data_IF_100066882183
#
_entry.id   IF_100066882183
#
_cell.length_a   1.000
_cell.length_b   1.000
_cell.length_c   1.000
_cell.angle_alpha   90.00
_cell.angle_beta   90.00
_cell.angle_gamma   90.00
#
_symmetry.space_group_name_H-M   'P 1'
#
loop_
_entity.id
_entity.type
_entity.pdbx_description
1 polymer ?
#
# COMPACT_ATOMS: atom_id res chain seq x y z
N UNK A 1 -35.65 8.44 -3.89
CA UNK A 1 -35.92 8.31 -2.37
C UNK A 1 -34.05 8.31 -1.65
N UNK A 2 -33.77 9.69 -1.65
CA UNK A 2 -32.13 8.85 -1.14
C UNK A 2 -32.08 9.17 0.13
N UNK A 3 -30.70 7.86 0.35
CA UNK A 3 -30.72 7.56 1.37
C UNK A 3 -29.12 9.07 1.41
N UNK A 4 -28.99 9.09 2.75
CA UNK A 4 -28.06 10.38 3.06
C UNK A 4 -27.32 9.05 3.83
N UNK A 5 -25.83 9.01 3.38
CA UNK A 5 -24.80 8.52 3.89
C UNK A 5 -24.57 9.52 5.12
N UNK A 6 -24.04 9.32 6.41
CA UNK A 6 -24.22 10.03 7.35
C UNK A 6 -22.78 10.99 7.38
N UNK A 7 -23.16 11.60 7.87
CA UNK A 7 -21.74 13.01 7.75
C UNK A 7 -20.94 13.35 8.76
N UNK A 8 -19.71 13.11 8.16
CA UNK A 8 -18.09 13.40 8.40
C UNK A 8 -18.54 14.55 9.65
N UNK A 9 -19.30 14.56 10.83
CA UNK A 9 -19.12 16.06 11.34
C UNK A 9 -19.12 15.50 13.19
N UNK A 10 -17.71 14.67 13.11
CA UNK A 10 -17.39 14.28 14.29
C UNK A 10 -16.55 15.35 15.08
N UNK A 11 -17.12 16.14 16.30
CA UNK A 11 -16.12 16.65 17.21
C UNK A 11 -14.90 15.90 17.44
N UNK A 12 -13.55 16.44 17.07
CA UNK A 12 -12.68 15.95 17.62
C UNK A 12 -12.37 15.54 19.10
N UNK A 13 -13.33 15.56 20.08
CA UNK A 13 -13.50 15.11 21.54
C UNK A 13 -14.05 13.44 21.04
N UNK A 14 -15.34 13.37 20.60
CA UNK A 14 -15.88 12.14 20.78
C UNK A 14 -15.19 11.34 19.75
N UNK A 15 -14.76 11.07 18.71
CA UNK A 15 -13.96 10.46 17.61
C UNK A 15 -12.86 9.45 18.36
N UNK A 16 -12.48 9.82 19.57
CA UNK A 16 -11.15 9.37 20.00
C UNK A 16 -12.02 8.39 21.37
N UNK A 17 -13.33 8.68 21.82
CA UNK A 17 -14.11 8.19 22.86
C UNK A 17 -15.21 7.08 22.35
N UNK A 18 -15.75 7.28 21.31
CA UNK A 18 -16.99 6.20 20.92
C UNK A 18 -15.76 5.24 20.12
N UNK A 19 -14.93 5.51 19.07
CA UNK A 19 -14.65 3.81 18.66
C UNK A 19 -13.61 3.11 19.40
N UNK A 20 -13.31 2.97 20.64
CA UNK A 20 -13.05 2.15 21.57
C UNK A 20 -14.61 1.51 22.30
N UNK A 21 -15.62 0.84 21.30
CA UNK A 21 -16.03 -0.33 21.44
C UNK A 21 -15.86 -1.56 21.68
N UNK A 22 -14.71 -2.11 22.77
CA UNK A 22 -13.94 -3.49 23.19
C UNK A 22 -14.25 -4.27 21.33
N UNK A 23 -13.27 -4.04 20.99
CA UNK A 23 -13.49 -4.90 19.77
C UNK A 23 -13.23 -6.40 20.51
N UNK A 24 -14.05 -7.12 19.78
CA UNK A 24 -13.72 -8.99 19.89
C UNK A 24 -12.56 -9.53 19.63
N UNK A 25 -12.56 -10.45 19.90
CA UNK A 25 -11.22 -11.69 19.36
C UNK A 25 -11.27 -11.58 17.93
N UNK A 26 -13.02 -11.63 17.41
CA UNK A 26 -13.00 -12.10 16.21
C UNK A 26 -13.29 -10.80 14.95
N UNK A 27 -13.05 -9.24 15.42
CA UNK A 27 -12.78 -8.07 14.69
C UNK A 27 -11.06 -8.43 15.03
N UNK A 28 -10.40 -8.42 15.59
CA UNK A 28 -8.72 -8.52 15.77
C UNK A 28 -8.56 -9.91 14.61
N UNK A 29 -9.46 -10.72 14.54
CA UNK A 29 -9.25 -11.97 13.24
C UNK A 29 -8.94 -11.35 12.38
N UNK A 30 -10.38 -10.69 11.86
CA UNK A 30 -10.66 -9.74 10.41
C UNK A 30 -9.74 -8.64 10.16
N UNK A 31 -9.11 -7.62 11.18
CA UNK A 31 -8.27 -7.38 10.58
C UNK A 31 -6.84 -7.77 10.79
N UNK A 32 -6.33 -8.97 11.11
CA UNK A 32 -5.48 -10.04 11.14
C UNK A 32 -5.42 -10.48 9.33
N UNK A 33 -6.37 -10.84 9.13
CA UNK A 33 -7.00 -11.62 7.89
C UNK A 33 -6.83 -10.61 6.48
N UNK A 34 -6.97 -8.79 7.09
CA UNK A 34 -6.64 -7.85 6.25
C UNK A 34 -5.10 -7.42 5.97
N UNK A 35 -3.99 -7.71 7.19
CA UNK A 35 -3.01 -8.11 7.47
C UNK A 35 -2.27 -8.63 6.57
N UNK A 36 -2.82 -9.78 6.40
CA UNK A 36 -2.35 -11.11 5.99
C UNK A 36 -2.69 -10.49 3.71
N UNK A 37 -3.61 -10.01 3.34
CA UNK A 37 -3.65 -9.51 2.27
C UNK A 37 -2.83 -7.99 1.72
N UNK A 38 -2.17 -7.72 3.22
CA UNK A 38 -1.62 -6.77 2.63
C UNK A 38 -0.14 -7.51 2.72
N UNK A 39 0.06 -8.65 3.80
CA UNK A 39 1.42 -8.98 3.39
C UNK A 39 1.58 -9.47 2.06
N UNK A 40 0.44 -9.62 1.52
CA UNK A 40 0.59 -10.85 0.23
C UNK A 40 0.74 -9.71 -0.97
N UNK A 41 0.11 -8.24 -0.94
CA UNK A 41 -0.07 -7.56 -2.09
C UNK A 41 1.35 -6.68 -1.64
N UNK A 42 2.65 -6.65 -0.68
CA UNK A 42 3.36 -6.07 -0.82
C UNK A 42 4.65 -6.94 -0.88
N UNK A 43 4.77 -8.32 -1.25
CA UNK A 43 5.43 -9.10 -1.81
C UNK A 43 5.47 -9.18 -3.57
N UNK A 44 4.59 -8.51 -3.87
CA UNK A 44 4.42 -8.35 -5.65
C UNK A 44 4.80 -7.19 -5.90
N UNK A 45 6.16 -6.94 -6.54
CA UNK A 45 6.53 -5.65 -7.06
C UNK A 45 5.22 -5.02 -7.89
N UNK A 46 5.07 -3.61 -7.52
CA UNK A 46 4.54 -2.90 -7.88
C UNK A 46 3.04 -2.64 -7.48
N UNK A 47 2.45 -3.83 -6.48
CA UNK A 47 1.41 -3.47 -5.73
C UNK A 47 1.58 -3.52 -4.24
N UNK A 48 0.33 -2.29 -3.65
CA UNK A 48 0.83 -1.87 -2.48
C UNK A 48 0.16 -2.39 -1.20
N UNK A 49 0.39 -2.57 0.43
CA UNK A 49 -0.04 -3.29 0.78
C UNK A 49 -1.63 -1.91 1.32
N UNK A 50 -0.25 -1.15 1.24
CA UNK A 50 -1.82 0.03 1.10
C UNK A 50 -2.66 0.00 0.31
N UNK A 51 -2.54 0.32 -0.53
CA UNK A 51 -3.95 -0.67 -1.63
C UNK A 51 -5.06 -1.44 -1.21
N UNK A 52 -4.65 -2.63 -0.41
CA UNK A 52 -5.43 -3.50 0.64
C UNK A 52 -5.79 -2.85 1.63
N UNK A 53 -5.02 -2.04 2.29
CA UNK A 53 -5.34 -1.61 3.49
C UNK A 53 -7.18 -0.75 3.31
N UNK A 54 -6.25 -0.01 2.29
CA UNK A 54 -7.88 1.61 1.50
C UNK A 54 -9.52 0.75 1.40
N UNK A 55 -8.79 -0.94 0.37
CA UNK A 55 -10.06 -1.22 -0.33
C UNK A 55 -10.64 -1.58 1.22
N UNK A 56 -10.36 -2.78 2.64
CA UNK A 56 -10.84 -3.25 3.35
C UNK A 56 -10.97 -2.08 4.45
N UNK A 57 -11.12 -0.67 3.97
CA UNK A 57 -10.95 0.45 4.81
C UNK A 57 -10.82 0.39 6.18
N UNK A 58 -9.87 -0.21 5.90
CA UNK A 58 -8.82 0.33 7.81
C UNK A 58 -7.84 1.11 7.34
N UNK A 59 -7.81 1.61 5.90
CA UNK A 59 -6.65 2.97 5.53
C UNK A 59 -6.61 4.43 6.36
N UNK A 60 -7.37 4.82 6.94
CA UNK A 60 -7.63 5.67 7.47
C UNK A 60 -7.21 5.76 8.96
N UNK A 61 -7.88 4.42 9.91
CA UNK A 61 -7.22 3.81 10.94
C UNK A 61 -5.52 3.86 10.94
N UNK A 62 -5.04 3.11 9.90
CA UNK A 62 -3.56 2.67 10.07
C UNK A 62 -3.54 4.16 10.14
N UNK A 63 -3.18 5.14 9.18
CA UNK A 63 -2.82 6.62 9.26
C UNK A 63 -2.67 7.20 10.50
N UNK A 64 -4.80 7.14 10.93
CA UNK A 64 -4.22 7.63 12.55
C UNK A 64 -3.26 7.23 13.66
N UNK A 65 -3.53 5.56 13.53
CA UNK A 65 -2.88 4.73 14.29
C UNK A 65 -1.00 5.33 14.18
N UNK A 66 -0.53 5.44 12.91
CA UNK A 66 0.79 6.12 12.42
C UNK A 66 0.95 7.16 13.11
N UNK A 67 -0.07 8.03 12.77
CA UNK A 67 0.27 9.61 13.13
C UNK A 67 0.13 9.94 14.36
N UNK A 68 -0.34 8.77 15.12
CA UNK A 68 0.05 9.01 16.67
C UNK A 68 1.62 8.72 17.42
N UNK A 69 2.10 8.52 16.23
CA UNK A 69 3.83 7.77 17.07
C UNK A 69 4.44 9.19 16.98
N UNK A 70 4.08 10.27 17.41
CA UNK A 70 4.60 11.56 17.77
C UNK A 70 5.83 11.98 18.85
N UNK A 71 6.68 12.59 19.55
CA UNK A 71 7.69 12.56 20.40
C UNK A 71 6.71 13.18 21.53
N UNK A 72 5.40 13.52 21.74
CA UNK A 72 4.97 13.58 22.82
C UNK A 72 4.05 12.06 22.94
N UNK A 73 3.95 11.31 22.36
CA UNK A 73 3.05 9.93 22.97
C UNK A 73 4.47 9.33 23.19
N UNK A 74 5.69 9.32 22.66
CA UNK A 74 6.57 8.48 22.94
C UNK A 74 7.30 9.24 24.46
N UNK A 75 6.91 10.45 25.14
CA UNK A 75 7.29 10.66 26.07
C UNK A 75 6.36 9.78 27.08
N UNK A 76 4.67 9.68 26.97
CA UNK A 76 3.97 9.18 27.54
C UNK A 76 4.51 7.81 27.89
N UNK A 77 5.30 7.12 27.03
CA UNK A 77 5.91 5.88 27.30
C UNK A 77 6.89 5.57 28.83
N UNK A 78 7.68 6.82 29.20
CA UNK A 78 8.00 7.23 30.38
C UNK A 78 7.70 7.84 31.55
N UNK A 79 6.66 8.42 30.90
CA UNK A 79 5.70 9.16 31.88
C UNK A 79 4.81 8.40 32.72
N UNK A 80 3.54 7.91 32.16
CA UNK A 80 2.50 7.65 31.79
C UNK A 80 2.43 5.34 31.85
N UNK A 81 3.73 5.40 31.32
CA UNK A 81 3.84 3.72 31.11
C UNK A 81 3.42 3.47 29.94
N UNK A 82 3.51 1.98 29.83
CA UNK A 82 3.44 1.14 28.42
C UNK A 82 1.79 1.16 28.04
N UNK A 83 0.76 0.79 29.06
CA UNK A 83 -0.59 0.83 29.06
C UNK A 83 -1.10 2.29 28.16
N UNK A 84 -0.73 3.48 28.45
CA UNK A 84 -1.21 4.22 27.89
C UNK A 84 -0.66 4.70 26.57
N UNK A 85 1.35 4.47 26.87
CA UNK A 85 1.20 4.34 25.22
C UNK A 85 0.56 3.79 24.26
N UNK A 86 0.52 2.58 24.57
CA UNK A 86 -0.03 1.14 23.85
C UNK A 86 -1.47 1.60 22.94
N UNK A 87 -2.33 2.30 23.95
CA UNK A 87 -3.74 2.68 24.05
C UNK A 87 -3.24 3.64 23.03
N UNK A 88 -2.47 4.49 23.23
CA UNK A 88 -2.79 5.58 22.13
C UNK A 88 -2.54 5.72 20.87
N UNK A 89 -1.08 4.83 20.73
CA UNK A 89 -0.82 4.29 19.17
C UNK A 89 -1.62 3.26 18.85
N UNK A 90 -3.11 3.33 19.32
CA UNK A 90 -3.72 2.08 18.82
C UNK A 90 -3.14 0.13 18.70
N UNK A 91 -2.20 0.38 19.53
CA UNK A 91 -1.21 -0.96 19.75
C UNK A 91 -1.83 -2.33 19.34
N UNK A 92 -3.08 -2.61 20.22
CA UNK A 92 -3.78 -3.66 19.54
C UNK A 92 -4.13 -4.49 18.03
N UNK A 93 -4.63 -2.83 17.69
CA UNK A 93 -5.04 -2.58 16.25
C UNK A 93 -3.41 -2.94 15.04
N UNK A 94 -3.08 -2.75 15.40
CA UNK A 94 -1.58 -2.14 15.01
C UNK A 94 -0.84 -3.79 15.36
N UNK A 95 -1.12 -4.02 16.34
CA UNK A 95 -0.12 -5.52 16.62
C UNK A 95 -0.85 -6.57 15.82
N UNK A 96 -2.45 -6.59 15.61
CA UNK A 96 -2.99 -7.50 14.86
C UNK A 96 -3.17 -7.57 13.20
N UNK A 97 -3.06 -6.26 12.85
CA UNK A 97 -2.45 -5.94 11.55
C UNK A 97 -0.99 -6.53 11.47
N UNK A 98 -0.46 -6.20 11.55
CA UNK A 98 1.20 -6.24 11.52
C UNK A 98 1.42 -8.31 11.64
N UNK A 99 0.83 -8.89 12.57
CA UNK A 99 0.51 -9.89 12.86
C UNK A 99 0.28 -10.77 11.26
N UNK A 100 -0.57 -10.26 10.98
CA UNK A 100 -1.56 -11.03 9.34
C UNK A 100 -0.38 -10.64 8.55
N UNK A 101 0.21 -9.66 8.58
CA UNK A 101 1.40 -8.69 7.73
C UNK A 101 2.67 -9.88 7.59
N UNK A 102 3.17 -10.51 8.56
CA UNK A 102 4.08 -11.64 8.91
C UNK A 102 3.82 -12.83 8.69
N UNK A 103 2.88 -13.23 9.18
CA UNK A 103 2.18 -14.67 8.48
C UNK A 103 2.34 -14.59 7.22
N UNK A 104 1.89 -13.44 6.47
CA UNK A 104 1.55 -13.32 4.65
C UNK A 104 3.37 -13.73 4.61
N UNK A 105 4.46 -12.57 5.10
CA UNK A 105 5.45 -13.13 4.69
C UNK A 105 6.19 -14.14 4.95
N UNK A 106 5.96 -14.76 5.97
CA UNK A 106 6.44 -15.94 5.97
C UNK A 106 5.63 -17.03 5.35
N UNK A 107 4.60 -17.19 5.15
CA UNK A 107 4.05 -18.31 4.68
C UNK A 107 3.77 -17.97 2.95
N UNK A 108 3.42 -17.44 2.68
CA UNK A 108 2.67 -17.13 1.64
C UNK A 108 3.95 -16.30 -0.08
N UNK A 109 4.69 -16.01 0.92
CA UNK A 109 5.80 -15.48 -0.48
C UNK A 109 6.40 -16.35 -1.04
N UNK A 110 6.63 -17.06 -0.46
CA UNK A 110 7.46 -18.48 -1.36
C UNK A 110 6.27 -19.06 -2.61
N UNK A 111 4.83 -19.08 -1.94
CA UNK A 111 3.95 -18.95 -3.49
C UNK A 111 3.78 -18.27 -4.25
N UNK A 112 4.07 -17.03 -4.05
CA UNK A 112 3.96 -15.83 -4.63
C UNK A 112 4.77 -15.56 -5.75
N UNK A 113 6.30 -15.81 -5.13
CA UNK A 113 7.36 -15.93 -6.08
C UNK A 113 7.64 -16.97 -7.43
N UNK A 114 6.99 -18.03 -6.45
CA UNK A 114 6.99 -19.04 -7.07
C UNK A 114 5.77 -18.83 -8.88
N UNK A 115 4.55 -18.39 -8.12
CA UNK A 115 3.56 -17.61 -9.31
C UNK A 115 3.67 -16.72 -10.29
N UNK A 116 4.39 -16.17 -9.55
CA UNK A 116 5.42 -15.09 -10.90
C UNK A 116 6.53 -15.65 -11.67
N UNK A 117 7.15 -16.68 -10.73
CA UNK A 117 8.00 -17.20 -11.83
C UNK A 117 7.58 -18.29 -13.10
N UNK A 118 6.40 -18.57 -12.63
CA UNK A 118 6.17 -20.21 -13.49
C UNK A 118 4.93 -19.82 -14.40
N UNK A 119 3.56 -18.96 -13.84
CA UNK A 119 2.82 -18.11 -14.37
C UNK A 119 2.64 -16.77 -14.48
N UNK A 120 3.30 -15.83 -14.32
CA UNK A 120 3.40 -14.55 -14.29
C UNK A 120 2.30 -13.78 -14.52
N UNK A 121 1.53 -14.15 -16.18
CA UNK A 121 0.44 -13.68 -16.97
C UNK A 121 -0.88 -13.86 -15.93
N UNK A 122 -0.73 -14.25 -15.65
CA UNK A 122 -1.82 -15.09 -14.40
C UNK A 122 -2.07 -14.29 -13.29
N UNK A 123 -0.74 -14.35 -12.67
CA UNK A 123 -1.10 -13.76 -11.59
C UNK A 123 -1.02 -12.08 -11.32
N UNK A 124 -0.34 -11.48 -12.73
CA UNK A 124 -0.16 -10.07 -12.61
C UNK A 124 -2.13 -9.52 -12.83
N UNK A 125 -2.60 -10.84 -13.93
CA UNK A 125 -3.65 -10.85 -14.45
C UNK A 125 -4.88 -10.24 -13.54
N UNK A 126 -4.61 -11.50 -12.38
CA UNK A 126 -5.24 -11.20 -11.08
C UNK A 126 -4.89 -9.63 -10.31
N UNK A 127 -3.81 -9.20 -10.00
CA UNK A 127 -3.55 -7.87 -9.50
C UNK A 127 -4.17 -7.05 -10.20
N UNK A 128 -4.45 -7.24 -11.92
CA UNK A 128 -5.03 -5.78 -12.54
C UNK A 128 -6.18 -5.61 -12.52
N UNK A 129 -6.94 -6.53 -12.81
CA UNK A 129 -8.16 -6.76 -12.20
C UNK A 129 -8.83 -6.63 -10.94
N UNK A 130 -8.12 -6.77 -9.79
CA UNK A 130 -8.20 -6.18 -8.12
C UNK A 130 -8.11 -5.00 -8.41
N UNK A 131 -7.17 -4.25 -8.61
CA UNK A 131 -6.84 -2.55 -8.82
C UNK A 131 -8.20 -1.96 -9.27
N UNK A 132 -8.15 -2.85 -10.26
CA UNK A 132 -9.58 -1.84 -11.23
C UNK A 132 -10.67 -1.96 -10.22
N UNK A 133 -11.29 -2.96 -9.41
CA UNK A 133 -12.15 -3.37 -9.29
C UNK A 133 -12.12 -2.40 -7.82
N UNK A 134 -10.50 -2.17 -7.17
CA UNK A 134 -10.74 -1.52 -6.16
C UNK A 134 -10.51 0.33 -6.47
N UNK A 135 -10.20 0.36 -8.12
CA UNK A 135 -10.43 1.97 -8.47
C UNK A 135 -11.81 2.25 -8.08
N UNK A 136 -12.79 1.52 -9.10
CA UNK A 136 -13.88 1.95 -9.01
C UNK A 136 -14.68 2.17 -7.61
N UNK A 137 -14.68 1.13 -6.94
CA UNK A 137 -15.00 1.13 -5.37
C UNK A 137 -14.78 2.63 -4.53
N UNK A 138 -13.16 2.48 -4.90
CA UNK A 138 -13.01 3.51 -4.20
C UNK A 138 -13.76 5.49 -4.68
N UNK A 139 -13.47 5.25 -5.88
CA UNK A 139 -13.92 6.27 -6.86
C UNK A 139 -15.56 6.72 -6.57
N UNK A 140 -16.13 5.78 -5.67
CA UNK A 140 -17.58 5.79 -5.15
C UNK A 140 -17.69 6.55 -3.95
N UNK A 141 -16.28 6.76 -3.12
CA UNK A 141 -16.29 7.42 -1.59
C UNK A 141 -16.03 8.95 -2.47
N UNK A 142 -15.90 9.64 -3.54
CA UNK A 142 -16.08 10.57 -4.12
C UNK A 142 -17.29 11.34 -4.00
N UNK A 143 -17.43 11.77 -2.56
CA UNK A 143 -19.12 12.84 -2.75
C UNK A 143 -19.49 14.08 -3.73
N UNK A 144 -18.62 14.20 -4.19
CA UNK A 144 -18.18 15.39 -5.29
C UNK A 144 -17.17 15.64 -6.06
N UNK A 145 -18.10 15.20 -7.58
CA UNK A 145 -16.72 15.06 -8.27
C UNK A 145 -17.02 16.71 -8.69
N UNK A 146 -15.79 17.59 -8.10
CA UNK A 146 -15.67 18.81 -8.85
C UNK A 146 -14.27 18.66 -9.28
N UNK A 147 -13.66 20.29 -9.89
CA UNK A 147 -12.66 20.44 -10.74
C UNK A 147 -11.39 19.91 -10.04
N UNK A 148 -11.31 20.29 -8.53
CA UNK A 148 -10.11 19.83 -7.68
C UNK A 148 -10.22 18.39 -7.63
N UNK A 149 -11.04 17.64 -7.79
CA UNK A 149 -11.69 15.86 -7.66
C UNK A 149 -10.79 15.35 -8.98
N UNK A 150 -11.65 15.90 -9.95
CA UNK A 150 -10.96 15.49 -11.26
C UNK A 150 -9.21 15.92 -11.88
N UNK A 151 -8.69 17.11 -11.21
CA UNK A 151 -7.42 17.31 -11.19
C UNK A 151 -6.69 16.49 -10.12
N UNK A 152 -6.93 16.18 -9.22
CA UNK A 152 -6.36 15.26 -8.20
C UNK A 152 -5.96 14.17 -9.07
N UNK A 153 -7.63 13.28 -9.85
CA UNK A 153 -7.36 11.86 -9.70
C UNK A 153 -6.44 12.28 -11.49
N UNK A 154 -6.28 13.12 -12.03
CA UNK A 154 -5.14 12.95 -13.29
C UNK A 154 -3.99 13.08 -12.96
N UNK A 155 -3.53 13.79 -12.04
CA UNK A 155 -2.45 14.27 -11.28
C UNK A 155 -1.89 13.25 -10.89
N UNK A 156 -2.81 12.27 -9.86
CA UNK A 156 -2.32 10.93 -9.22
C UNK A 156 -1.95 9.91 -10.45
N UNK A 157 -2.71 10.00 -11.59
CA UNK A 157 -2.86 8.67 -12.54
C UNK A 157 -1.00 9.13 -13.23
N UNK A 158 -1.29 10.49 -13.36
CA UNK A 158 -0.03 10.77 -14.47
C UNK A 158 1.55 10.79 -13.86
N UNK A 159 1.53 10.98 -12.13
CA UNK A 159 2.02 10.84 -11.29
C UNK A 159 2.65 9.50 -11.12
N UNK A 160 1.80 8.58 -10.81
CA UNK A 160 2.08 6.68 -10.67
C UNK A 160 2.12 6.11 -12.09
N UNK A 161 1.76 6.37 -12.96
CA UNK A 161 2.06 6.36 -14.62
C UNK A 161 3.55 6.69 -14.59
N UNK A 162 4.31 7.59 -14.97
CA UNK A 162 5.50 8.19 -14.99
C UNK A 162 6.69 7.34 -13.91
N UNK A 163 5.96 7.15 -12.73
CA UNK A 163 7.01 6.32 -11.62
C UNK A 163 7.15 4.89 -12.55
N UNK A 164 6.21 4.19 -13.16
CA UNK A 164 5.90 3.18 -13.33
C UNK A 164 6.90 3.00 -14.53
N UNK A 165 7.12 3.91 -15.63
CA UNK A 165 7.89 4.05 -16.88
C UNK A 165 9.12 4.63 -16.62
N UNK A 166 9.40 5.34 -15.23
CA UNK A 166 10.87 5.61 -14.93
C UNK A 166 11.85 4.34 -14.96
N UNK A 167 12.83 4.81 -14.99
CA UNK A 167 14.51 3.93 -15.31
C UNK A 167 14.88 4.30 -13.86
N UNK A 168 15.72 2.75 -13.23
CA UNK A 168 16.38 3.05 -12.80
C UNK A 168 17.63 4.19 -12.19
N UNK A 169 17.91 5.10 -11.15
CA UNK A 169 19.02 5.99 -10.99
C UNK A 169 20.32 5.88 -10.75
N UNK A 170 21.18 6.42 -10.95
CA UNK A 170 22.63 5.94 -10.49
C UNK A 170 22.47 7.07 -8.93
N UNK A 171 22.71 6.63 -7.75
CA UNK A 171 22.45 7.29 -6.42
C UNK A 171 23.45 7.48 -5.80
N UNK A 172 24.06 8.70 -4.94
CA UNK A 172 24.18 8.15 -4.13
C UNK A 172 24.60 7.83 -2.76
N UNK A 173 25.44 6.96 -2.35
CA UNK A 173 25.80 5.55 -1.04
C UNK A 173 25.98 6.25 0.37
N UNK A 174 26.17 7.84 0.11
CA UNK A 174 26.10 8.67 1.27
C UNK A 174 24.90 8.27 2.37
N UNK A 175 25.41 8.24 3.78
CA UNK A 175 24.32 7.98 5.07
C UNK A 175 23.06 9.23 4.61
N UNK A 176 23.22 10.12 4.47
CA UNK A 176 21.98 11.17 4.46
C UNK A 176 21.38 10.90 2.51
N UNK A 177 21.76 10.42 1.84
CA UNK A 177 20.97 9.93 0.77
C UNK A 177 20.36 8.46 1.08
N UNK A 178 20.81 7.97 2.21
CA UNK A 178 20.74 6.63 2.65
C UNK A 178 18.91 6.81 3.61
N UNK A 179 19.28 7.79 3.99
CA UNK A 179 18.12 8.26 5.50
C UNK A 179 16.88 8.92 3.95
N UNK A 180 17.46 9.14 3.24
CA UNK A 180 15.94 10.40 2.36
C UNK A 180 15.90 9.03 1.68
N UNK A 181 16.25 7.79 1.30
CA UNK A 181 15.58 6.33 0.59
C UNK A 181 14.65 5.88 1.28
N UNK A 182 15.40 5.94 2.69
CA UNK A 182 14.11 5.09 3.73
C UNK A 182 12.87 6.13 4.15
N UNK A 183 12.94 7.62 3.80
CA UNK A 183 11.93 8.44 3.96
C UNK A 183 10.76 8.15 2.32
N UNK A 184 11.84 8.49 1.79
CA UNK A 184 10.90 8.63 0.13
C UNK A 184 10.07 6.75 0.25
N UNK A 185 10.98 5.83 0.73
CA UNK A 185 10.43 4.02 0.17
C UNK A 185 9.00 4.31 1.11
N UNK A 186 8.80 4.57 2.40
CA UNK A 186 8.03 4.18 3.28
C UNK A 186 6.94 5.36 3.16
N UNK A 187 7.14 6.54 2.45
CA UNK A 187 6.12 7.30 1.94
C UNK A 187 5.48 6.48 0.89
N UNK A 188 6.33 6.06 -0.09
CA UNK A 188 5.17 5.54 -1.01
C UNK A 188 5.24 3.62 -0.54
N UNK A 189 5.14 3.28 0.17
CA UNK A 189 4.57 2.42 0.54
C UNK A 189 3.27 2.03 1.20
N UNK A 190 2.66 3.95 2.19
CA UNK A 190 1.82 4.00 2.77
C UNK A 190 0.82 4.17 1.13
N UNK A 191 1.27 4.95 0.22
CA UNK A 191 0.46 5.42 -0.88
C UNK A 191 -0.48 3.98 -1.31
N UNK A 192 -1.39 4.14 -1.78
CA UNK A 192 -2.12 3.07 -2.95
C UNK A 192 -1.65 3.10 -4.02
N UNK A 193 -1.42 1.88 -4.74
CA UNK A 193 -0.55 1.67 -6.33
C UNK A 193 0.53 2.20 -5.91
N UNK A 194 1.50 2.40 -5.22
CA UNK A 194 3.23 2.75 -5.19
C UNK A 194 4.02 1.46 -4.74
N UNK A 195 4.72 1.02 -4.86
CA UNK A 195 5.63 -0.05 -3.75
C UNK A 195 6.56 0.61 -3.06
N UNK A 196 6.96 0.76 -2.18
CA UNK A 196 8.49 1.27 -1.52
C UNK A 196 9.56 0.70 -2.21
N UNK A 197 9.62 -0.70 -2.28
CA UNK A 197 10.82 -1.47 -2.68
C UNK A 197 10.99 -1.15 -4.21
N UNK A 198 10.21 -0.74 -4.86
CA UNK A 198 9.94 0.13 -6.47
C UNK A 198 10.53 1.22 -6.25
N UNK A 199 10.44 2.14 -5.33
CA UNK A 199 11.33 3.14 -5.42
C UNK A 199 12.35 2.89 -4.82
N UNK A 200 12.57 2.40 -4.01
CA UNK A 200 14.27 1.70 -3.58
C UNK A 200 15.46 1.20 -5.22
N UNK A 201 14.38 0.89 -5.73
CA UNK A 201 14.60 0.33 -7.11
C UNK A 201 14.74 1.46 -8.43
N UNK A 202 13.95 2.44 -8.30
CA UNK A 202 14.80 3.57 -9.04
C UNK A 202 15.84 4.36 -8.27
N UNK A 203 15.88 4.33 -6.98
CA UNK A 203 16.85 5.11 -6.66
C UNK A 203 18.31 4.35 -6.42
N UNK A 204 18.19 3.13 -6.88
CA UNK A 204 19.08 2.64 -7.27
C UNK A 204 19.86 1.82 -6.06
N UNK A 205 19.04 1.80 -5.03
CA UNK A 205 19.33 1.31 -3.57
C UNK A 205 18.93 -0.29 -3.17
N UNK A 206 17.84 -0.36 -3.96
CA UNK A 206 17.18 -1.53 -3.40
C UNK A 206 18.48 -2.90 -2.91
N UNK A 207 19.31 -2.58 -3.68
CA UNK A 207 20.26 -4.14 -3.64
C UNK A 207 21.52 -3.37 -2.54
N UNK A 208 21.68 -2.34 -2.17
CA UNK A 208 22.68 -1.99 -1.68
C UNK A 208 22.01 -1.75 -0.27
N UNK A 209 20.72 -1.68 0.24
CA UNK A 209 20.04 -2.07 1.52
C UNK A 209 19.88 -3.21 1.50
N UNK A 210 19.50 -4.32 0.94
CA UNK A 210 19.59 -5.81 0.73
C UNK A 210 20.59 -6.34 0.73
N UNK A 211 21.89 -6.28 0.76
CA UNK A 211 23.10 -6.56 0.74
C UNK A 211 23.58 -5.66 2.27
N UNK A 212 23.02 -4.37 2.67
CA UNK A 212 23.75 -4.24 3.99
C UNK A 212 23.21 -5.07 5.14
N UNK A 213 21.82 -5.28 4.99
CA UNK A 213 20.91 -6.18 5.85
C UNK A 213 21.80 -7.60 5.74
N UNK A 214 22.23 -8.31 4.52
CA UNK A 214 23.02 -9.48 4.86
C UNK A 214 24.21 -9.30 5.43
N UNK A 215 25.10 -8.25 5.26
CA UNK A 215 26.97 -8.00 5.95
C UNK A 215 26.23 -7.63 7.13
N UNK A 216 25.10 -7.16 8.08
CA UNK A 216 24.67 -6.54 9.25
C UNK A 216 25.65 -5.24 9.19
N UNK A 217 25.21 -4.77 8.16
CA UNK A 217 26.27 -2.99 8.00
C UNK A 217 25.16 -2.36 8.93
N UNK A 218 25.55 -1.52 10.11
CA UNK A 218 24.14 -1.60 11.55
C UNK A 218 24.44 -0.01 10.70
N UNK A 219 25.32 0.61 10.27
CA UNK A 219 25.55 2.64 10.52
C UNK A 219 24.55 2.47 9.47
N UNK A 220 24.32 1.33 7.80
CA UNK A 220 23.26 1.47 6.58
C UNK A 220 21.79 1.55 7.46
N UNK A 221 22.28 0.18 8.17
CA UNK A 221 20.71 -0.13 8.63
C UNK A 221 20.21 1.03 9.46
N UNK A 222 20.58 1.28 10.35
CA UNK A 222 20.06 2.15 11.35
C UNK A 222 19.52 3.64 10.58
N UNK A 223 20.61 4.47 9.95
CA UNK A 223 20.30 5.38 9.05
C UNK A 223 19.28 5.26 8.21
N UNK A 224 19.10 3.93 7.58
CA UNK A 224 17.67 4.03 6.65
C UNK A 224 16.53 3.54 7.77
N UNK A 225 16.22 3.35 8.74
CA UNK A 225 15.52 2.56 9.93
C UNK A 225 14.75 4.25 10.54
N UNK A 226 15.51 5.15 10.57
CA UNK A 226 15.47 6.67 11.18
C UNK A 226 15.11 7.19 10.25
N UNK A 227 15.40 6.76 8.80
CA UNK A 227 14.45 7.57 7.72
C UNK A 227 13.28 7.24 7.49
N UNK A 228 13.22 5.96 7.41
CA UNK A 228 11.37 5.40 7.12
C UNK A 228 10.82 5.71 8.72
N UNK A 229 11.23 6.18 9.64
CA UNK A 229 10.66 6.49 11.16
C UNK A 229 10.28 7.90 10.48
N UNK A 230 11.11 8.86 10.55
CA UNK A 230 10.55 9.99 10.17
C UNK A 230 9.79 10.44 8.98
N UNK A 231 10.02 9.54 7.59
CA UNK A 231 9.11 9.44 6.44
C UNK A 231 7.46 9.28 6.95
N UNK A 232 7.67 7.91 7.94
CA UNK A 232 6.24 7.23 8.52
C UNK A 232 5.50 8.56 9.11
N UNK A 233 6.18 9.03 10.15
CA UNK A 233 5.50 9.87 10.82
C UNK A 233 5.16 11.46 10.49
N UNK A 234 6.28 12.26 9.58
CA UNK A 234 5.72 13.35 8.86
C UNK A 234 4.54 13.00 7.42
N UNK A 235 4.52 11.79 6.96
CA UNK A 235 3.90 11.70 5.57
C UNK A 235 2.54 11.54 5.67
N UNK A 236 2.01 10.45 7.21
CA UNK A 236 0.60 10.52 7.43
C UNK A 236 0.44 11.50 8.28
N UNK A 237 0.98 13.08 8.95
CA UNK A 237 0.15 14.15 9.55
C UNK A 237 -0.02 14.89 8.20
N UNK A 238 1.11 14.71 7.06
CA UNK A 238 0.34 15.29 5.71
C UNK A 238 -0.91 14.84 4.77
N UNK A 239 -0.64 12.94 5.05
CA UNK A 239 -2.14 12.49 4.62
C UNK A 239 -3.26 12.82 5.56
N UNK A 240 -2.93 12.62 7.09
CA UNK A 240 -4.36 12.75 7.58
C UNK A 240 -5.14 14.10 7.65
N UNK A 241 -3.92 15.59 7.43
CA UNK A 241 -4.27 16.59 7.18
C UNK A 241 -5.26 16.96 5.87
N UNK A 242 -4.34 16.30 4.61
CA UNK A 242 -5.64 16.25 3.11
C UNK A 242 -6.72 15.19 3.04
N UNK A 243 -6.94 14.62 4.10
CA UNK A 243 -8.20 13.98 4.89
C UNK A 243 -9.31 14.62 5.15
N UNK A 244 -8.78 15.48 6.22
CA UNK A 244 -9.71 16.73 6.97
C UNK A 244 -9.76 17.16 6.19
N UNK A 245 -8.81 18.09 5.24
CA UNK A 245 -9.16 19.55 4.59
C UNK A 245 -9.52 19.13 3.10
N UNK A 246 -9.36 18.37 2.57
CA UNK A 246 -9.49 18.10 0.98
C UNK A 246 -9.82 16.65 0.79
N UNK A 247 -11.01 15.70 1.33
CA UNK A 247 -11.06 14.84 1.51
C UNK A 247 -11.58 13.64 0.13
N UNK A 248 -12.62 14.76 -0.84
CA UNK A 248 -12.60 14.34 -1.97
C UNK A 248 -11.60 14.26 -2.86
N UNK A 249 -10.81 15.11 -3.13
CA UNK A 249 -9.39 15.28 -3.51
C UNK A 249 -8.04 14.16 -3.63
N UNK A 250 -8.22 13.93 -2.33
CA UNK A 250 -7.30 13.44 -1.55
C UNK A 250 -7.80 12.02 -2.24
N UNK A 251 -9.23 11.63 -2.28
CA UNK A 251 -9.55 10.16 -2.68
C UNK A 251 -9.20 9.99 -3.97
N UNK A 252 -9.49 11.17 -4.54
CA UNK A 252 -9.11 11.36 -6.62
C UNK A 252 -7.80 10.78 -6.49
N UNK A 253 -6.89 11.47 -6.07
CA UNK A 253 -5.53 11.53 -5.88
C UNK A 253 -4.88 10.08 -5.69
N UNK A 254 -5.27 9.25 -4.96
CA UNK A 254 -5.19 8.03 -4.45
C UNK A 254 -6.00 6.87 -5.58
N UNK A 255 -7.10 7.15 -6.00
CA UNK A 255 -7.69 6.38 -7.04
C UNK A 255 -6.73 6.74 -8.03
N UNK A 256 -6.19 8.00 -8.72
CA UNK A 256 -5.57 8.05 -9.40
C UNK A 256 -4.25 7.34 -9.68
N UNK A 257 -3.36 7.07 -8.51
CA UNK A 257 -2.45 6.45 -7.98
C UNK A 257 -2.42 5.04 -8.47
N UNK A 258 -3.76 4.55 -8.11
CA UNK A 258 -4.03 2.84 -8.41
C UNK A 258 -4.39 2.84 -9.87
N UNK A 259 -5.46 3.69 -10.66
CA UNK A 259 -5.15 3.70 -12.21
C UNK A 259 -3.50 3.90 -12.69
N UNK A 260 -2.96 4.89 -12.36
CA UNK A 260 -1.44 4.80 -12.73
C UNK A 260 -0.75 3.93 -12.92
N UNK A 261 -0.72 2.60 -11.91
CA UNK A 261 0.21 1.44 -11.61
C UNK A 261 -0.88 0.26 -12.48
N UNK A 262 -1.77 0.64 -12.78
CA UNK A 262 -2.50 -0.18 -14.00
C UNK A 262 -1.14 -0.85 -14.51
N UNK A 263 -0.52 0.29 -15.16
CA UNK A 263 0.72 -0.41 -16.23
C UNK A 263 1.98 -1.11 -15.40
N UNK A 264 2.39 -0.94 -14.82
CA UNK A 264 2.73 -2.00 -13.56
C UNK A 264 2.24 -3.52 -13.31
N UNK A 265 1.29 -3.59 -13.46
CA UNK A 265 0.70 -4.97 -13.09
C UNK A 265 0.05 -5.02 -14.78
N UNK A 266 0.59 -4.78 -15.53
CA UNK A 266 0.27 -5.23 -17.37
C UNK A 266 0.80 -6.43 -17.16
N UNK A 267 -0.46 -7.76 -17.61
CA UNK A 267 0.53 -8.72 -17.61
C UNK A 267 1.46 -9.34 -19.00
N UNK A 268 1.25 -8.79 -19.98
CA UNK A 268 2.14 -8.82 -21.15
C UNK A 268 2.91 -7.75 -21.19
N UNK A 269 4.84 -8.15 -20.58
CA UNK A 269 5.39 -7.48 -20.90
C UNK A 269 6.80 -8.18 -21.32
N UNK A 270 7.61 -6.76 -22.41
CA UNK A 270 9.03 -7.03 -22.65
C UNK A 270 9.63 -6.73 -21.88
N UNK A 271 10.90 -7.68 -21.56
CA UNK A 271 12.10 -7.20 -20.42
C UNK A 271 12.94 -7.15 -21.48
N UNK A 272 13.18 -4.94 -20.95
CA UNK A 272 14.45 -4.63 -22.05
C UNK A 272 15.63 -4.46 -20.95
N UNK A 273 16.13 -4.97 -19.90
CA UNK A 273 16.87 -5.28 -19.69
C UNK A 273 16.76 -5.84 -18.08
N UNK A 274 17.77 -6.77 -18.00
CA UNK A 274 17.82 -7.88 -16.78
C UNK A 274 19.22 -7.33 -15.70
N UNK A 275 19.41 -8.01 -14.34
CA UNK A 275 20.35 -7.54 -13.89
C UNK A 275 20.87 -8.93 -12.90
N UNK A 276 21.75 -9.79 -12.31
CA UNK A 276 21.92 -10.71 -11.69
C UNK A 276 22.03 -9.78 -9.95
N UNK A 277 20.67 -10.52 -9.52
CA UNK A 277 20.63 -10.24 -8.03
C UNK A 277 21.58 -10.85 -7.23
N UNK A 278 21.94 -10.38 -5.77
CA UNK A 278 22.48 -11.01 -4.70
C UNK A 278 22.72 -12.22 -4.15
N UNK A 279 21.80 -13.43 -5.40
CA UNK A 279 21.18 -14.69 -5.21
C UNK A 279 22.19 -15.56 -6.43
N UNK A 280 22.69 -14.82 -7.15
CA UNK A 280 22.66 -15.33 -8.58
C UNK A 280 21.26 -15.18 -9.57
N UNK A 281 20.22 -14.60 -9.28
CA UNK A 281 19.20 -14.69 -9.97
C UNK A 281 19.09 -13.60 -11.32
N UNK A 282 19.00 -13.98 -12.42
CA UNK A 282 18.92 -13.24 -13.47
C UNK A 282 16.86 -12.57 -13.28
N UNK A 283 16.81 -11.06 -12.51
CA UNK A 283 15.61 -10.25 -12.64
C UNK A 283 15.80 -8.95 -13.41
N UNK A 284 14.40 -9.35 -14.12
CA UNK A 284 14.51 -8.08 -14.89
C UNK A 284 14.23 -6.49 -14.36
N UNK A 285 14.97 -5.38 -14.82
CA UNK A 285 14.85 -3.90 -14.21
C UNK A 285 14.21 -3.56 -15.53
N UNK A 286 14.37 -3.05 -16.17
CA UNK A 286 13.01 -2.60 -17.58
C UNK A 286 12.48 -3.64 -18.29
N UNK A 287 11.25 -2.37 -17.96
CA UNK A 287 9.71 -4.07 -18.76
C UNK A 287 9.10 -2.71 -19.42
N UNK A 288 8.90 -3.16 -20.86
CA UNK A 288 7.53 -2.11 -21.11
C UNK A 288 6.70 -2.89 -21.74
N UNK A 289 5.27 -2.44 -21.25
CA UNK A 289 3.76 -3.01 -21.73
C UNK A 289 4.03 -3.61 -22.92
N UNK A 290 3.47 -4.67 -23.35
CA UNK A 290 3.07 -4.19 -25.24
C UNK A 290 1.93 -5.39 -24.96
N UNK A 291 1.43 -5.57 -26.36
CA UNK A 291 0.20 -6.22 -26.63
C UNK A 291 0.18 -7.64 -26.27
N UNK A 292 -0.92 -8.30 -26.00
CA UNK A 292 -0.85 -10.00 -26.23
C UNK A 292 -0.52 -10.46 -27.26
N UNK A 293 -0.80 -9.53 -28.20
CA UNK A 293 -0.73 -10.29 -29.43
C UNK A 293 0.88 -10.15 -30.16
N UNK A 294 1.90 -9.03 -29.60
CA UNK A 294 3.25 -8.80 -29.65
C UNK A 294 4.16 -9.82 -28.56
N UNK A 295 3.23 -10.72 -27.50
CA UNK A 295 4.10 -11.47 -26.73
C UNK A 295 4.81 -12.41 -27.13
N UNK A 296 5.75 -12.67 -27.26
CA UNK A 296 6.63 -13.93 -27.89
C UNK A 296 6.46 -15.25 -27.52
N UNK A 297 5.72 -15.42 -26.42
CA UNK A 297 5.20 -16.91 -25.58
C UNK A 297 3.80 -17.06 -26.08
N UNK A 298 2.81 -17.79 -25.10
CA UNK A 298 2.15 -18.01 -25.10
C UNK A 298 0.98 -17.13 -24.28
N UNK A 299 0.19 -16.00 -25.09
CA UNK A 299 -0.52 -14.66 -24.70
C UNK A 299 -1.28 -15.50 -23.77
N UNK A 300 -2.16 -16.71 -23.74
CA UNK A 300 -2.87 -16.65 -22.32
C UNK A 300 -4.04 -15.93 -22.46
N UNK A 301 -4.83 -14.97 -23.58
CA UNK A 301 -5.41 -14.17 -23.28
C UNK A 301 -6.63 -14.64 -22.44
N UNK A 302 -7.26 -15.80 -22.66
CA UNK A 302 -9.13 -16.23 -21.86
C UNK A 302 -8.43 -16.86 -21.04
N UNK A 303 -7.31 -17.05 -20.32
CA UNK A 303 -7.13 -17.61 -19.05
C UNK A 303 -6.94 -16.13 -18.36
N UNK A 304 -6.06 -15.55 -18.49
CA UNK A 304 -5.71 -13.98 -18.05
C UNK A 304 -6.75 -13.40 -17.81
N UNK A 305 -7.78 -13.21 -18.53
CA UNK A 305 -9.27 -12.50 -18.51
C UNK A 305 -9.79 -13.25 -17.74
N UNK A 306 -10.45 -14.63 -17.28
CA UNK A 306 -10.20 -15.10 -16.18
C UNK A 306 -9.68 -14.53 -14.77
N UNK A 307 -8.51 -14.45 -14.98
CA UNK A 307 -8.23 -14.46 -13.42
C UNK A 307 -8.21 -12.48 -13.32
N UNK A 308 -7.99 -11.89 -14.37
CA UNK A 308 -8.44 -10.97 -13.95
C UNK A 308 -10.12 -10.28 -13.66
N UNK A 309 -11.25 -11.97 -14.12
CA UNK A 309 -12.13 -11.33 -13.28
C UNK A 309 -12.25 -11.64 -12.16
N UNK A 310 -11.71 -12.71 -11.87
CA UNK A 310 -11.56 -13.75 -10.37
C UNK A 310 -10.99 -12.39 -9.41
N UNK A 311 -9.85 -11.68 -9.40
CA UNK A 311 -9.40 -10.66 -8.60
C UNK A 311 -10.67 -9.44 -9.20
N UNK A 312 -11.34 -9.05 -10.05
CA UNK A 312 -12.24 -8.30 -9.65
C UNK A 312 -13.44 -8.85 -8.74
N UNK A 313 -14.42 -9.86 -9.10
CA UNK A 313 -15.22 -10.29 -8.13
C UNK A 313 -14.53 -10.52 -7.12
N UNK A 314 -13.29 -11.05 -6.47
CA UNK A 314 -13.00 -11.45 -5.18
C UNK A 314 -13.36 -9.75 -4.06
N UNK A 315 -12.71 -8.54 -4.87
CA UNK A 315 -12.90 -7.18 -4.05
C UNK A 315 -14.36 -6.90 -4.42
N UNK A 316 -14.98 -7.11 -5.35
CA UNK A 316 -16.73 -7.00 -4.93
C UNK A 316 -17.43 -7.31 -4.01
N UNK A 317 -16.83 -8.76 -3.99
CA UNK A 317 -17.16 -10.14 -2.71
C UNK A 317 -17.22 -9.13 -1.49
N UNK A 318 -15.88 -8.85 -1.12
CA UNK A 318 -15.31 -8.42 0.19
C UNK A 318 -15.88 -7.30 0.65
N UNK A 319 -16.56 -6.07 0.21
CA UNK A 319 -17.02 -4.57 0.02
C UNK A 319 -18.30 -5.25 0.19
N UNK A 320 -19.07 -6.35 -0.30
CA UNK A 320 -20.53 -6.77 0.50
C UNK A 320 -20.77 -7.12 0.80
N UNK A 321 -19.35 -8.64 1.74
CA UNK A 321 -19.58 -8.92 3.27
C UNK A 321 -18.76 -8.06 4.08
N UNK A 322 -18.27 -7.06 3.64
CA UNK A 322 -17.70 -6.37 4.98
C UNK A 322 -18.77 -5.51 5.10
N UNK A 323 -19.10 -5.98 6.75
CA UNK A 323 -20.34 -5.48 7.65
C UNK A 323 -20.00 -4.19 7.44
N UNK A 324 -21.61 -3.47 7.38
CA UNK A 324 -21.52 -1.72 7.49
C UNK A 324 -21.51 -1.39 8.55
N UNK A 325 -20.32 -0.60 8.81
CA UNK A 325 -20.26 0.22 10.37
C UNK A 325 -21.24 1.11 9.78
N UNK A 326 -22.18 1.01 9.02
CA UNK A 326 -23.76 1.89 9.82
C UNK A 326 -24.39 1.20 10.86
N UNK A 327 -24.00 1.09 11.70
CA UNK A 327 -24.79 0.89 12.99
C UNK A 327 -24.45 2.19 14.21
N UNK A 328 -25.13 2.85 13.79
CA UNK A 328 -26.67 3.27 14.89
C UNK A 328 -25.92 4.47 15.64
N UNK A 329 -26.33 5.38 15.19
CA UNK A 329 -26.64 7.04 16.43
C UNK A 329 -27.90 6.73 16.30
N UNK A 330 -28.61 5.99 16.74
CA UNK A 330 -30.28 5.95 17.40
C UNK A 330 -29.67 6.94 18.66
#
# INVERSE_FOLDING_TARGET
MGTKLGVWNLNPKDSLTNSIMARTIKDYAIISLKGLGMGVADVVPGVSGGTIAFISGIYEELINSLKSFDLATVKLLFSDGLSIFWKKINGNFLAALFLGIAISILSLAKVIKYLLAEHPILIWSFFFGLIIASSLMISKEINKWDIKAAMGLLFGTALAYYVTIAAPAETSTELWFIFLSGMLAICAMILPGISGAFILLLLGKYEFIVNSLSEINIKVIVTFILGCGVGLTSFSHVLGWLFKKFHNMTIAILTGFMIGSLNKVWPWKLTLTTRINSHGETIPVTQQSIFPNDFAGESLILAAIGMAIVGFVLIYLLENFSPDNTQTVA
#
